data_IF_069552523878
#
_entry.id   IF_069552523878
#
_cell.length_a   1.000
_cell.length_b   1.000
_cell.length_c   1.000
_cell.angle_alpha   90.00
_cell.angle_beta   90.00
_cell.angle_gamma   90.00
#
_symmetry.space_group_name_H-M   'P 1'
#
loop_
_entity.id
_entity.type
_entity.pdbx_description
1 polymer ?
#
# COMPACT_ATOMS: atom_id res chain seq x y z
N UNK A 1 22.71 19.67 -2.87
CA UNK A 1 21.99 18.37 -4.38
C UNK A 1 20.93 17.64 -3.56
N UNK A 2 20.15 17.26 -4.26
CA UNK A 2 19.02 16.65 -3.61
C UNK A 2 19.64 15.15 -4.16
N UNK A 3 19.68 13.96 -3.94
CA UNK A 3 20.57 12.87 -3.95
C UNK A 3 18.82 12.26 -4.37
N UNK A 4 19.58 11.90 -5.97
CA UNK A 4 18.40 11.56 -6.59
C UNK A 4 18.52 9.49 -6.42
N UNK A 5 17.92 9.02 -5.76
CA UNK A 5 17.84 7.73 -4.88
C UNK A 5 17.28 6.86 -6.12
N UNK A 6 17.86 5.91 -6.38
CA UNK A 6 17.56 4.91 -7.80
C UNK A 6 16.12 4.61 -7.55
N UNK A 7 15.08 3.89 -8.39
CA UNK A 7 13.91 3.56 -8.42
C UNK A 7 14.18 2.15 -9.74
N UNK A 8 13.52 1.56 -9.33
CA UNK A 8 13.03 0.09 -10.03
C UNK A 8 11.38 0.08 -9.84
N UNK A 9 10.89 -0.29 -10.99
CA UNK A 9 9.54 -1.10 -11.08
C UNK A 9 9.28 -1.89 -12.07
N UNK A 10 8.38 -2.89 -10.90
CA UNK A 10 7.96 -4.00 -11.24
C UNK A 10 6.40 -4.42 -11.42
N UNK A 11 6.07 -4.18 -12.86
CA UNK A 11 4.74 -4.21 -12.97
C UNK A 11 4.01 -5.74 -13.85
N UNK A 12 3.07 -5.62 -13.94
CA UNK A 12 2.67 -7.33 -14.64
C UNK A 12 1.01 -7.37 -13.68
N UNK A 13 0.70 -8.49 -14.43
CA UNK A 13 -1.23 -8.98 -14.01
C UNK A 13 -1.23 -9.36 -12.64
N UNK A 14 -1.71 -9.44 -11.79
CA UNK A 14 -2.19 -9.83 -10.85
C UNK A 14 -1.61 -11.57 -10.72
N UNK A 15 -1.31 -12.08 -9.42
CA UNK A 15 -1.08 -13.20 -9.17
C UNK A 15 0.39 -13.66 -10.15
N UNK A 16 0.97 -13.02 -11.05
CA UNK A 16 2.17 -12.93 -11.67
C UNK A 16 3.86 -12.95 -10.37
N UNK A 17 3.53 -12.95 -8.95
CA UNK A 17 4.40 -13.22 -7.64
C UNK A 17 5.35 -11.98 -8.37
N UNK A 18 5.21 -10.48 -8.81
CA UNK A 18 5.56 -9.41 -8.90
C UNK A 18 5.67 -9.25 -7.31
N UNK A 19 5.19 -8.65 -6.06
CA UNK A 19 5.43 -8.73 -4.84
C UNK A 19 5.79 -9.20 -3.88
N UNK A 20 6.55 -10.59 -4.80
CA UNK A 20 7.46 -11.76 -4.30
C UNK A 20 8.70 -11.36 -4.77
N UNK A 21 8.79 -11.07 -6.32
CA UNK A 21 9.95 -10.25 -6.59
C UNK A 21 10.62 -9.68 -6.02
N UNK A 22 9.35 -8.98 -5.79
CA UNK A 22 9.75 -6.83 -5.29
C UNK A 22 10.73 -7.32 -4.05
N UNK A 23 9.96 -8.03 -3.34
CA UNK A 23 10.35 -7.86 -2.12
C UNK A 23 11.80 -8.78 -1.61
N UNK A 24 12.05 -9.95 -2.73
CA UNK A 24 13.23 -10.76 -3.23
C UNK A 24 14.76 -9.37 -3.35
N UNK A 25 13.90 -8.86 -3.86
CA UNK A 25 14.84 -7.80 -4.98
C UNK A 25 15.42 -6.26 -3.80
N UNK A 26 14.37 -6.24 -3.24
CA UNK A 26 14.35 -4.90 -1.93
C UNK A 26 15.59 -5.56 -0.94
N UNK A 27 15.13 -6.71 -0.70
CA UNK A 27 15.97 -7.46 0.85
C UNK A 27 17.34 -7.86 0.04
N UNK A 28 17.72 -8.16 -1.21
CA UNK A 28 19.07 -8.38 -1.48
C UNK A 28 20.24 -6.92 -1.74
N UNK A 29 19.30 -5.47 -2.16
CA UNK A 29 19.67 -4.69 -2.41
C UNK A 29 19.82 -3.73 -0.67
N UNK A 30 19.27 -4.17 0.26
CA UNK A 30 19.35 -3.26 1.06
C UNK A 30 18.22 -1.88 1.05
N UNK A 31 16.63 -2.01 0.19
CA UNK A 31 16.37 -0.97 -0.17
C UNK A 31 14.80 -0.95 0.22
N UNK A 32 14.21 0.32 0.38
CA UNK A 32 12.72 0.36 0.72
C UNK A 32 12.10 -0.66 -0.35
N UNK A 33 10.85 -1.26 0.23
CA UNK A 33 9.94 -1.80 -0.92
C UNK A 33 8.79 -0.71 -1.06
N UNK A 34 7.99 -0.44 -1.87
CA UNK A 34 6.54 -0.15 -1.76
C UNK A 34 5.82 -0.65 -2.95
N UNK A 35 4.64 -0.99 -2.12
CA UNK A 35 3.33 -2.10 -2.42
C UNK A 35 2.28 -0.91 -3.13
N UNK A 36 1.94 -0.76 -4.37
CA UNK A 36 1.30 0.68 -4.97
C UNK A 36 -0.09 -0.38 -4.39
N UNK A 37 -0.32 -1.67 -4.71
CA UNK A 37 -1.91 -1.97 -4.55
C UNK A 37 -1.70 -2.11 -3.12
N UNK A 38 -0.83 -2.38 -2.27
CA UNK A 38 -1.49 -2.03 -0.41
C UNK A 38 -1.83 -0.59 -0.17
N UNK A 39 -1.53 0.62 -1.13
CA UNK A 39 -1.93 2.18 -1.06
C UNK A 39 -2.87 2.23 -1.33
N UNK A 40 -3.93 1.79 -2.47
CA UNK A 40 -5.25 1.29 -2.72
C UNK A 40 -6.46 1.15 -1.27
N UNK A 41 -5.04 -0.48 -0.78
CA UNK A 41 -6.35 -1.13 0.07
C UNK A 41 -5.90 -0.26 1.47
N UNK A 42 -5.30 0.44 1.87
CA UNK A 42 -4.74 1.37 3.04
C UNK A 42 -5.72 2.24 2.85
N UNK A 43 -6.35 3.26 1.63
CA UNK A 43 -7.33 4.47 1.65
C UNK A 43 -8.77 3.80 1.59
N UNK A 44 -8.76 2.38 1.01
CA UNK A 44 -10.06 1.91 0.92
C UNK A 44 -10.69 1.97 2.67
N UNK A 45 -9.80 1.22 3.34
CA UNK A 45 -9.47 0.93 4.94
C UNK A 45 -9.79 2.04 5.70
N UNK A 46 -9.14 3.09 5.57
CA UNK A 46 -9.03 4.23 6.66
C UNK A 46 -10.46 4.63 5.69
N UNK A 47 -10.41 5.09 4.83
CA UNK A 47 -12.41 5.81 4.61
C UNK A 47 -13.37 5.01 4.89
N UNK A 48 -13.41 3.57 5.51
CA UNK A 48 -14.65 2.92 6.47
C UNK A 48 -14.01 2.81 7.58
N UNK A 49 -12.91 3.15 8.26
CA UNK A 49 -12.76 3.42 9.39
C UNK A 49 -13.24 4.60 9.99
N UNK A 50 -13.32 5.60 8.98
CA UNK A 50 -13.11 6.94 9.56
C UNK A 50 -14.74 7.25 8.91
N UNK A 51 -15.63 6.44 8.28
CA UNK A 51 -16.91 7.12 7.75
C UNK A 51 -17.24 7.88 6.71
N UNK A 52 -15.90 7.60 5.84
CA UNK A 52 -15.79 8.06 4.14
C UNK A 52 -16.24 7.68 3.28
N UNK A 53 -17.05 7.66 2.45
CA UNK A 53 -17.88 6.86 1.65
C UNK A 53 -17.27 7.04 0.41
N UNK A 54 -16.73 5.46 -0.54
CA UNK A 54 -15.92 5.56 -1.10
C UNK A 54 -16.04 5.81 -2.59
N UNK A 55 -17.13 6.42 -2.77
CA UNK A 55 -17.70 7.49 -4.09
C UNK A 55 -17.73 8.74 -4.05
N UNK A 56 -17.18 9.52 -2.87
CA UNK A 56 -16.64 10.67 -2.50
C UNK A 56 -15.22 11.13 -3.00
N UNK A 57 -15.20 11.49 -3.66
CA UNK A 57 -13.68 11.80 -4.68
C UNK A 57 -12.81 12.68 -3.92
N UNK A 58 -13.68 13.74 -3.86
CA UNK A 58 -13.25 15.02 -2.86
C UNK A 58 -12.20 14.70 -0.83
N UNK A 59 -13.31 13.83 -0.74
CA UNK A 59 -12.88 13.32 0.67
C UNK A 59 -11.90 12.40 0.76
N UNK A 60 -11.99 11.69 -0.33
CA UNK A 60 -11.11 10.31 -0.32
C UNK A 60 -9.29 10.96 -0.64
N UNK A 61 -9.31 12.23 -1.75
CA UNK A 61 -7.93 12.89 -2.20
C UNK A 61 -7.50 13.14 -0.67
N UNK A 62 -8.53 14.23 0.11
CA UNK A 62 -8.03 14.60 1.23
C UNK A 62 -7.13 13.75 2.08
N UNK A 63 -8.32 12.67 2.31
CA UNK A 63 -7.80 11.44 3.54
C UNK A 63 -6.38 10.91 3.10
N UNK A 64 -6.62 10.92 1.23
CA UNK A 64 -5.26 10.21 0.80
C UNK A 64 -3.59 10.89 1.27
N UNK A 65 -4.04 12.28 0.72
CA UNK A 65 -2.97 13.38 0.99
C UNK A 65 -2.46 13.30 2.92
N UNK A 66 -3.14 12.98 3.51
CA UNK A 66 -2.90 12.54 4.81
C UNK A 66 -2.60 11.55 5.60
N UNK A 67 -2.84 10.50 4.79
CA UNK A 67 -2.49 8.89 5.24
C UNK A 67 -1.04 8.92 6.16
N UNK A 68 -1.31 8.37 7.35
CA UNK A 68 -0.18 8.57 7.94
C UNK A 68 0.48 6.95 8.03
N UNK A 69 0.79 6.74 6.93
CA UNK A 69 0.84 5.60 6.46
C UNK A 69 3.12 4.76 6.50
N UNK A 70 3.52 4.21 7.25
CA UNK A 70 4.93 3.44 7.09
C UNK A 70 4.65 1.66 6.83
N UNK A 71 5.72 1.89 5.96
CA UNK A 71 6.11 0.95 5.44
C UNK A 71 6.98 0.55 5.89
N UNK A 72 7.34 -0.59 6.83
CA UNK A 72 8.82 -1.02 7.27
C UNK A 72 8.99 -2.64 7.07
N UNK A 73 10.24 -2.59 6.77
CA UNK A 73 11.02 -3.70 6.13
C UNK A 73 11.50 -4.69 7.27
N UNK A 74 10.56 -5.93 7.57
CA UNK A 74 11.00 -6.97 8.40
C UNK A 74 11.95 -7.98 8.31
N UNK A 75 12.23 -8.17 9.44
CA UNK A 75 13.98 -9.25 9.26
C UNK A 75 13.27 -10.15 8.38
N UNK A 76 14.43 -10.99 8.00
CA UNK A 76 14.80 -12.01 7.01
C UNK A 76 13.18 -13.33 6.78
N UNK A 77 12.38 -13.20 5.93
CA UNK A 77 10.84 -14.35 5.86
C UNK A 77 9.46 -13.61 5.91
N UNK A 78 9.78 -12.54 7.06
CA UNK A 78 7.93 -11.97 7.35
C UNK A 78 7.70 -10.97 6.62
N UNK A 79 8.20 -10.96 5.71
CA UNK A 79 7.16 -9.68 4.71
C UNK A 79 7.15 -8.10 4.73
N UNK A 80 6.37 -7.82 4.65
CA UNK A 80 6.80 -6.32 5.19
C UNK A 80 5.40 -5.91 5.79
N UNK A 81 5.69 -4.81 6.94
CA UNK A 81 4.80 -4.58 7.91
C UNK A 81 4.34 -3.09 7.41
N UNK A 82 2.97 -2.96 7.46
CA UNK A 82 2.47 -1.43 7.49
C UNK A 82 1.84 -1.26 8.28
N UNK A 83 1.85 -0.23 8.70
CA UNK A 83 1.29 0.78 9.95
C UNK A 83 0.45 1.44 9.33
N UNK A 84 -0.73 1.93 9.95
CA UNK A 84 -1.53 3.22 10.15
C UNK A 84 -2.58 3.81 11.02
N UNK A 85 -1.76 4.78 11.25
CA UNK A 85 -2.56 5.94 12.09
C UNK A 85 -1.61 4.74 13.77
N UNK A 86 -0.34 4.69 13.22
CA UNK A 86 0.72 3.78 14.85
C UNK A 86 0.00 2.36 14.97
N UNK A 87 -1.06 1.89 14.46
CA UNK A 87 -1.56 0.48 14.50
C UNK A 87 -1.30 -0.36 12.99
N UNK A 88 -0.47 -1.77 13.75
CA UNK A 88 -0.20 -2.83 12.60
C UNK A 88 -1.65 -3.20 11.41
N UNK A 89 -1.81 -2.89 10.60
CA UNK A 89 -2.90 -2.91 9.34
C UNK A 89 -2.68 -4.51 8.41
N UNK A 90 -0.94 -4.79 8.55
CA UNK A 90 -0.16 -5.66 7.81
C UNK A 90 -1.58 -6.72 7.09
N UNK A 91 -2.20 -7.34 8.09
CA UNK A 91 -3.05 -8.36 7.45
C UNK A 91 -4.87 -7.89 7.54
N UNK A 92 -4.86 -6.92 8.29
CA UNK A 92 -6.32 -6.48 8.31
C UNK A 92 -6.62 -5.92 6.59
N UNK A 93 -5.63 -5.19 6.12
CA UNK A 93 -5.87 -4.91 4.57
C UNK A 93 -6.10 -5.85 3.41
N UNK A 94 -6.11 -6.91 3.87
CA UNK A 94 -5.61 -8.00 2.90
C UNK A 94 -6.74 -9.17 2.20
N UNK A 95 -8.01 -8.77 3.23
CA UNK A 95 -8.93 -8.88 3.19
C UNK A 95 -10.07 -8.72 1.94
N UNK A 96 -11.02 -9.45 1.66
CA UNK A 96 -11.66 -9.41 0.70
C UNK A 96 -12.64 -8.20 -0.08
N UNK A 97 -13.31 -7.60 1.13
CA UNK A 97 -13.75 -6.80 1.29
C UNK A 97 -13.29 -5.34 1.10
N UNK A 98 -11.88 -5.46 1.70
CA UNK A 98 -10.96 -4.22 1.58
C UNK A 98 -10.28 -4.21 0.19
N UNK A 99 -10.37 -5.59 -0.64
CA UNK A 99 -9.76 -5.32 -1.78
C UNK A 99 -11.08 -5.31 -3.06
N UNK A 100 -12.10 -5.01 -2.49
CA UNK A 100 -13.00 -4.93 -3.63
C UNK A 100 -13.13 -3.28 -3.55
N UNK A 101 -13.01 -2.71 -2.18
CA UNK A 101 -13.39 -1.31 -1.88
C UNK A 101 -11.76 -0.35 -2.20
N UNK A 102 -11.02 -1.28 -2.87
CA UNK A 102 -9.81 -0.79 -3.06
C UNK A 102 -9.97 -0.66 -4.60
N UNK A 103 -10.39 -1.54 -5.33
CA UNK A 103 -11.04 -1.68 -6.93
C UNK A 103 -11.91 -0.76 -7.15
N UNK A 104 -12.51 0.24 -6.46
CA UNK A 104 -13.32 0.55 -6.17
C UNK A 104 -13.10 2.19 -6.15
N UNK A 105 -11.64 2.67 -5.29
CA UNK A 105 -11.15 3.23 -5.16
C UNK A 105 -10.04 4.22 -6.41
N UNK A 106 -9.66 2.68 -6.88
CA UNK A 106 -8.52 2.74 -7.91
C UNK A 106 -9.38 3.62 -9.75
N UNK A 107 -10.64 2.97 -9.31
CA UNK A 107 -11.84 3.27 -10.42
C UNK A 107 -12.00 4.98 -10.81
N UNK A 108 -11.69 5.94 -9.61
CA UNK A 108 -12.07 6.82 -9.82
C UNK A 108 -11.33 7.79 -10.75
N UNK A 109 -11.39 8.55 -10.82
CA UNK A 109 -11.00 9.40 -12.12
C UNK A 109 -9.57 10.09 -11.78
#
# INVERSE_FOLDING_TARGET
>A
MKIKAPVITIDGPSGSGKGTVAGLLARKLGWCLLDSGALYRLLAFAARNHGVDLTNEEALKLLAAHLDVQFEATAAGQGQRIILEGEDVTHAIRNEQVGSGASQVASLP
#
